data_IF_343831818450
#
_entry.id   IF_343831818450
#
_cell.length_a   1.000
_cell.length_b   1.000
_cell.length_c   1.000
_cell.angle_alpha   90.00
_cell.angle_beta   90.00
_cell.angle_gamma   90.00
#
_symmetry.space_group_name_H-M   'P 1'
#
loop_
_entity.id
_entity.type
_entity.pdbx_description
1 polymer ?
#
# COMPACT_ATOMS: atom_id res chain seq x y z
N UNK A 1 8.32 17.75 31.71
CA UNK A 1 9.03 16.97 30.01
C UNK A 1 7.96 16.33 29.71
N UNK A 2 7.71 17.06 28.58
CA UNK A 2 6.56 16.18 27.44
C UNK A 2 7.54 14.83 26.84
N UNK A 3 6.64 13.73 27.11
CA UNK A 3 7.23 12.25 26.47
C UNK A 3 7.54 12.93 25.08
N UNK A 4 8.28 13.31 24.25
CA UNK A 4 7.86 12.96 22.97
C UNK A 4 7.06 11.92 22.14
N UNK A 5 6.26 11.80 21.92
CA UNK A 5 5.15 10.70 21.50
C UNK A 5 5.92 9.68 19.93
N UNK A 6 6.25 8.87 20.80
CA UNK A 6 7.19 8.05 19.65
C UNK A 6 6.57 7.15 18.61
N UNK A 7 6.20 8.62 17.66
CA UNK A 7 5.30 8.62 16.03
C UNK A 7 5.14 6.64 16.12
N UNK A 8 4.18 6.34 15.88
CA UNK A 8 4.26 5.11 15.75
C UNK A 8 4.17 4.77 13.69
N UNK A 9 4.24 3.60 13.00
CA UNK A 9 4.13 3.64 12.10
C UNK A 9 3.27 2.02 12.08
N UNK A 10 2.34 1.90 11.19
CA UNK A 10 1.64 0.42 10.68
C UNK A 10 1.75 0.38 9.72
N UNK A 11 2.27 -0.72 9.66
CA UNK A 11 2.19 -1.36 8.29
C UNK A 11 1.36 -2.67 7.83
N UNK A 12 0.34 -2.27 7.08
CA UNK A 12 -0.70 -2.99 6.55
C UNK A 12 -0.02 -3.81 5.34
N UNK A 13 0.16 -5.46 5.63
CA UNK A 13 0.52 -6.33 4.86
C UNK A 13 -0.19 -6.97 4.32
N UNK A 14 -0.38 -7.64 3.17
CA UNK A 14 -1.03 -8.47 2.85
C UNK A 14 -0.65 -9.31 1.53
N UNK A 15 -0.92 -10.94 1.62
CA UNK A 15 -0.26 -11.88 0.88
C UNK A 15 -2.02 -12.12 -0.32
N UNK A 16 -1.89 -10.96 -1.24
CA UNK A 16 -3.42 -10.29 -1.57
C UNK A 16 -3.49 -11.78 -2.74
N UNK A 17 -4.66 -12.53 -2.41
CA UNK A 17 -5.03 -13.73 -3.31
C UNK A 17 -5.03 -13.27 -4.81
N UNK A 18 -5.76 -11.97 -5.12
CA UNK A 18 -5.48 -11.49 -6.48
C UNK A 18 -4.54 -11.24 -7.11
N UNK A 19 -3.22 -11.75 -6.80
CA UNK A 19 -1.91 -11.20 -7.15
C UNK A 19 -0.63 -12.77 -6.60
N UNK A 20 -0.90 -13.50 -6.35
CA UNK A 20 -0.29 -14.96 -6.07
C UNK A 20 1.23 -14.38 -6.32
N UNK A 21 1.75 -15.03 -5.42
CA UNK A 21 3.33 -14.89 -5.10
C UNK A 21 3.77 -12.87 -5.00
N UNK A 22 2.72 -12.60 -4.40
CA UNK A 22 2.90 -11.48 -4.03
C UNK A 22 2.65 -10.75 -2.61
N UNK A 23 4.17 -9.95 -2.04
CA UNK A 23 3.70 -8.65 -0.93
C UNK A 23 3.72 -7.95 -1.16
N UNK A 24 2.21 -7.02 -0.57
CA UNK A 24 2.29 -5.79 -0.40
C UNK A 24 2.23 -5.25 0.85
N UNK A 25 3.18 -4.34 1.07
CA UNK A 25 2.76 -3.49 2.48
C UNK A 25 2.42 -1.87 2.11
N UNK A 26 2.12 -1.49 2.81
CA UNK A 26 1.50 0.23 3.19
C UNK A 26 1.61 0.65 4.35
N UNK A 27 2.58 1.68 4.63
CA UNK A 27 3.41 2.31 5.69
C UNK A 27 1.55 3.36 5.66
N UNK A 28 1.63 3.97 6.83
CA UNK A 28 0.76 4.56 7.50
C UNK A 28 1.17 5.38 8.67
N UNK A 29 1.32 6.94 9.14
CA UNK A 29 1.48 7.45 10.48
C UNK A 29 0.65 6.62 10.83
N UNK A 30 0.29 6.19 12.58
CA UNK A 30 -0.42 5.26 13.92
C UNK A 30 -1.19 6.86 14.01
N UNK A 31 -0.59 8.02 14.05
CA UNK A 31 -1.96 9.02 14.56
C UNK A 31 -2.77 8.83 12.74
N UNK A 32 -2.67 8.43 12.20
CA UNK A 32 -3.38 9.12 10.98
C UNK A 32 -4.16 7.69 10.65
N UNK A 33 -3.33 6.63 10.83
CA UNK A 33 -4.20 5.17 10.83
C UNK A 33 -5.76 5.21 10.43
N UNK A 34 -6.77 5.61 11.75
CA UNK A 34 -8.18 5.72 11.42
C UNK A 34 -8.49 6.54 10.91
N UNK A 35 -8.08 7.63 10.18
CA UNK A 35 -8.34 8.49 8.76
C UNK A 35 -8.02 8.12 8.00
N UNK A 36 -6.67 7.15 7.40
CA UNK A 36 -5.93 6.54 6.76
C UNK A 36 -6.97 5.60 6.44
N UNK A 37 -7.53 4.77 6.71
CA UNK A 37 -8.50 3.68 6.94
C UNK A 37 -9.93 4.45 6.45
N UNK A 38 -10.55 5.19 6.80
CA UNK A 38 -11.96 5.63 6.99
C UNK A 38 -11.78 6.54 5.42
N UNK A 39 -10.85 7.18 4.80
CA UNK A 39 -10.64 7.40 3.64
C UNK A 39 -10.32 6.01 2.78
N UNK A 40 -9.67 5.33 2.76
CA UNK A 40 -9.40 4.52 1.80
C UNK A 40 -11.03 3.53 1.90
N UNK A 41 -11.79 2.99 3.03
CA UNK A 41 -12.64 2.55 3.13
C UNK A 41 -13.89 3.51 2.14
N UNK A 42 -13.98 4.57 2.02
CA UNK A 42 -14.29 5.39 1.11
C UNK A 42 -14.23 5.35 -0.38
N UNK A 43 -13.11 5.05 0.05
CA UNK A 43 -12.72 5.65 -1.67
C UNK A 43 -12.47 4.47 -2.53
N UNK A 44 -12.59 2.95 -1.61
CA UNK A 44 -12.68 1.89 -2.43
C UNK A 44 -13.83 0.87 -1.90
N UNK A 45 -14.96 1.24 -1.92
CA UNK A 45 -16.17 1.09 -1.81
C UNK A 45 -17.00 0.35 -2.79
N UNK A 46 -16.92 -1.10 -3.20
CA UNK A 46 -16.98 -2.08 -3.81
C UNK A 46 -15.89 -2.70 -5.09
N UNK A 47 -15.00 -2.16 -4.46
CA UNK A 47 -13.52 -2.80 -5.77
C UNK A 47 -13.50 -4.13 -5.10
N UNK A 48 -13.40 -4.98 -4.24
CA UNK A 48 -13.17 -6.12 -3.40
C UNK A 48 -13.16 -7.22 -4.57
N UNK A 49 -14.06 -6.94 -5.89
CA UNK A 49 -13.91 -7.90 -6.60
C UNK A 49 -13.43 -7.83 -7.87
N UNK A 50 -13.11 -6.69 -8.01
CA UNK A 50 -11.64 -6.47 -9.25
C UNK A 50 -10.33 -7.31 -9.13
N UNK A 51 -10.66 -8.44 -10.18
CA UNK A 51 -9.14 -8.98 -10.85
C UNK A 51 -8.51 -8.76 -11.55
N UNK A 52 -8.83 -7.67 -12.59
CA UNK A 52 -8.00 -6.57 -12.87
C UNK A 52 -7.98 -5.63 -13.57
N UNK A 53 -7.11 -4.39 -13.25
CA UNK A 53 -6.99 -3.18 -13.32
C UNK A 53 -7.04 -2.68 -14.62
N UNK A 54 -6.53 -3.04 -15.58
CA UNK A 54 -6.01 -2.65 -16.74
C UNK A 54 -8.08 -3.05 -18.08
N UNK A 55 -8.63 -3.94 -17.19
CA UNK A 55 -9.98 -3.89 -17.69
C UNK A 55 -11.48 -3.21 -17.31
N UNK A 56 -10.44 -2.11 -16.40
CA UNK A 56 -11.72 -1.18 -16.10
C UNK A 56 -11.58 -0.23 -17.32
N UNK A 57 -13.04 0.07 -17.42
CA UNK A 57 -12.56 1.58 -18.17
C UNK A 57 -11.77 2.79 -17.73
N UNK A 58 -11.33 3.77 -18.64
CA UNK A 58 -10.32 4.77 -18.01
C UNK A 58 -10.69 5.54 -16.83
N UNK A 59 -12.02 5.92 -17.10
CA UNK A 59 -12.92 6.94 -16.37
C UNK A 59 -12.47 6.44 -14.94
N UNK A 60 -12.75 5.03 -15.10
CA UNK A 60 -12.89 4.42 -13.82
C UNK A 60 -11.75 4.16 -13.04
N UNK A 61 -10.57 3.97 -13.67
CA UNK A 61 -9.08 3.78 -13.30
C UNK A 61 -9.16 5.28 -12.77
N UNK A 62 -9.74 6.69 -13.36
CA UNK A 62 -9.11 7.97 -13.46
C UNK A 62 -9.87 8.31 -11.80
N UNK A 63 -11.37 7.44 -11.50
CA UNK A 63 -11.98 8.16 -10.46
C UNK A 63 -11.40 7.61 -8.96
N UNK A 64 -10.85 6.25 -9.40
CA UNK A 64 -10.07 5.34 -8.66
C UNK A 64 -9.02 6.28 -7.92
N UNK A 65 -7.94 6.24 -8.91
CA UNK A 65 -7.23 7.03 -8.56
C UNK A 65 -7.07 8.10 -8.11
N UNK A 66 -8.04 9.47 -8.57
CA UNK A 66 -8.03 10.69 -7.60
C UNK A 66 -8.77 10.30 -5.90
N UNK A 67 -9.49 9.51 -5.92
CA UNK A 67 -10.08 8.98 -4.62
C UNK A 67 -9.21 8.31 -3.69
N UNK A 68 -8.46 7.77 -3.87
CA UNK A 68 -6.97 7.02 -3.75
C UNK A 68 -6.25 8.00 -3.24
N UNK A 69 -6.09 9.17 -3.70
CA UNK A 69 -4.79 10.33 -3.69
C UNK A 69 -5.13 10.61 -2.08
N UNK A 70 -6.48 10.62 -1.90
CA UNK A 70 -6.89 11.45 -0.48
C UNK A 70 -6.51 10.61 0.54
N UNK A 71 -5.97 9.31 0.73
CA UNK A 71 -5.46 8.39 1.42
C UNK A 71 -4.17 8.90 2.46
N UNK A 72 -4.37 9.39 3.51
CA UNK A 72 -2.49 9.36 3.84
C UNK A 72 -1.82 8.28 4.30
N UNK A 73 -0.77 7.92 3.23
CA UNK A 73 -0.11 6.87 3.13
C UNK A 73 1.49 7.82 3.39
N UNK A 74 2.26 6.58 4.05
CA UNK A 74 3.56 7.16 3.59
C UNK A 74 5.00 6.88 2.75
N UNK A 75 4.39 5.45 2.56
CA UNK A 75 4.77 4.76 0.97
C UNK A 75 4.04 3.27 1.00
N UNK A 76 4.75 2.98 -0.28
CA UNK A 76 4.55 1.21 -0.34
C UNK A 76 5.36 0.61 -1.04
N UNK A 77 5.29 -0.73 -0.69
CA UNK A 77 6.22 -1.34 -1.26
C UNK A 77 5.73 -2.73 -1.10
N UNK A 78 6.17 -3.37 -3.00
CA UNK A 78 5.66 -4.66 -3.13
C UNK A 78 6.67 -5.60 -4.06
N UNK A 79 6.76 -6.92 -3.60
CA UNK A 79 7.87 -7.52 -3.29
C UNK A 79 6.89 -8.73 -3.98
N UNK A 80 7.36 -9.46 -5.35
CA UNK A 80 7.66 -10.46 -6.74
C UNK A 80 8.31 -11.66 -6.03
N UNK A 81 7.79 -12.62 -6.02
CA UNK A 81 8.44 -14.11 -6.12
C UNK A 81 8.18 -14.81 -5.17
N UNK A 82 8.35 -15.83 -4.41
CA UNK A 82 8.36 -17.64 -3.82
C UNK A 82 8.93 -16.34 -1.86
N UNK A 83 8.34 -15.14 -1.81
CA UNK A 83 8.39 -14.87 -0.30
C UNK A 83 8.05 -15.74 1.21
N UNK A 84 9.23 -16.11 1.58
CA UNK A 84 8.54 -16.51 2.80
C UNK A 84 7.63 -15.45 4.07
N UNK A 85 7.00 -15.81 5.01
CA UNK A 85 6.60 -14.93 6.24
C UNK A 85 7.52 -13.93 6.38
N UNK A 86 8.68 -14.51 6.80
CA UNK A 86 10.10 -14.02 7.77
C UNK A 86 10.51 -13.17 6.87
N UNK A 87 10.93 -13.89 6.05
CA UNK A 87 11.33 -12.87 4.53
C UNK A 87 10.74 -11.43 3.84
N UNK A 88 9.29 -11.67 4.12
CA UNK A 88 8.55 -10.66 3.83
C UNK A 88 8.55 -9.97 4.81
N UNK A 89 8.46 -9.68 6.25
CA UNK A 89 8.82 -8.68 7.29
C UNK A 89 10.04 -8.13 7.17
N UNK A 90 11.16 -9.00 6.92
CA UNK A 90 12.68 -8.03 6.61
C UNK A 90 12.74 -7.43 5.43
N UNK A 91 11.74 -7.85 4.84
CA UNK A 91 12.05 -7.02 3.52
C UNK A 91 11.06 -5.66 3.48
N UNK A 92 10.18 -5.96 4.08
CA UNK A 92 8.94 -4.61 4.76
C UNK A 92 10.38 -3.66 5.79
N UNK A 93 10.75 -4.32 6.48
CA UNK A 93 11.60 -3.46 7.63
C UNK A 93 12.66 -2.56 6.83
N UNK A 94 13.49 -3.37 5.71
CA UNK A 94 14.48 -2.58 4.74
C UNK A 94 14.20 -1.39 3.88
N UNK A 95 12.33 -1.46 3.15
CA UNK A 95 11.44 -0.55 3.03
C UNK A 95 11.51 0.81 3.78
N UNK A 96 11.08 -0.04 5.04
CA UNK A 96 10.69 1.18 5.90
C UNK A 96 12.11 1.94 6.34
N UNK A 97 13.30 1.37 5.99
CA UNK A 97 14.28 2.50 6.57
C UNK A 97 14.34 3.24 5.33
N UNK A 98 14.15 3.11 4.38
CA UNK A 98 14.31 4.65 3.17
C UNK A 98 12.94 5.41 3.10
N UNK A 99 11.91 5.35 3.96
CA UNK A 99 11.00 6.45 4.35
C UNK A 99 11.86 7.28 5.03
N UNK A 100 11.05 8.67 4.17
CA UNK A 100 11.42 10.19 5.27
C UNK A 100 10.91 10.35 6.24
N UNK A 101 11.58 10.46 7.08
CA UNK A 101 11.12 10.99 8.48
C UNK A 101 11.69 9.87 9.39
N UNK A 102 11.30 8.85 9.30
CA UNK A 102 12.00 7.18 9.46
C UNK A 102 13.79 7.66 10.68
N UNK A 103 13.97 8.42 10.59
CA UNK A 103 15.84 8.60 10.58
C UNK A 103 16.05 8.33 12.47
N UNK A 104 15.00 8.47 13.25
CA UNK A 104 14.90 8.16 14.60
C UNK A 104 13.74 7.63 15.19
N UNK A 105 14.20 6.90 15.67
CA UNK A 105 13.13 6.47 16.79
C UNK A 105 11.41 5.51 16.51
N UNK A 106 11.16 5.63 15.55
CA UNK A 106 9.68 5.43 15.16
C UNK A 106 9.54 4.13 15.54
N UNK A 107 8.22 4.07 16.57
CA UNK A 107 8.13 2.53 16.72
C UNK A 107 7.26 1.88 15.42
N UNK A 108 7.70 0.33 14.69
CA UNK A 108 6.72 0.05 14.01
C UNK A 108 5.76 -1.11 14.62
N UNK A 109 4.83 -1.15 13.53
CA UNK A 109 4.25 -2.24 14.24
C UNK A 109 3.18 -3.10 12.82
N UNK A 110 3.52 -4.15 12.87
CA UNK A 110 3.15 -4.62 11.18
C UNK A 110 1.85 -5.49 11.67
N UNK A 111 0.91 -5.02 11.14
CA UNK A 111 -0.64 -5.56 11.60
C UNK A 111 -0.71 -6.86 10.14
N UNK A 112 -1.34 -8.11 10.17
CA UNK A 112 -1.28 -9.14 9.42
C UNK A 112 -2.76 -9.68 9.63
N UNK A 113 -3.24 -9.03 10.86
CA UNK A 113 -4.61 -9.52 11.43
C UNK A 113 -5.95 -8.77 10.26
N UNK A 114 -7.05 -8.97 10.47
CA UNK A 114 -7.91 -8.52 9.76
C UNK A 114 -7.95 -6.56 10.14
N UNK A 115 -7.89 -6.31 10.91
CA UNK A 115 -7.77 -4.57 11.02
C UNK A 115 -7.72 -3.80 9.97
N UNK A 116 -7.93 -2.85 9.78
CA UNK A 116 -7.76 -1.83 8.70
C UNK A 116 -8.33 -2.37 7.38
N UNK A 117 -9.72 -2.70 6.92
CA UNK A 117 -10.59 -3.53 6.17
C UNK A 117 -10.22 -2.45 4.89
N UNK A 118 -10.05 -1.26 5.10
CA UNK A 118 -10.21 -0.26 3.63
C UNK A 118 -8.82 -0.45 3.11
N UNK A 119 -7.40 -0.28 3.91
CA UNK A 119 -6.21 0.01 3.80
C UNK A 119 -5.71 -1.04 3.19
N UNK A 120 -6.88 -2.41 4.02
CA UNK A 120 -6.38 -3.92 3.18
C UNK A 120 -6.95 -3.91 1.79
N UNK A 121 -7.66 -2.98 1.53
CA UNK A 121 -8.54 -3.33 0.30
C UNK A 121 -7.47 -1.94 -0.78
N UNK A 122 -6.93 -1.51 -0.30
CA UNK A 122 -6.01 -0.07 -0.49
C UNK A 122 -4.56 -1.30 -1.27
N UNK A 123 -3.67 -2.08 -0.15
CA UNK A 123 -3.27 -3.01 -0.50
C UNK A 123 -3.34 -4.02 -1.34
N UNK A 124 -5.19 -4.25 -1.39
CA UNK A 124 -5.24 -5.62 -2.55
C UNK A 124 -5.10 -5.40 -3.83
N UNK A 125 -5.70 -4.13 -3.88
CA UNK A 125 -5.52 -3.06 -5.34
C UNK A 125 -4.51 -2.78 -5.75
N UNK A 126 -3.76 -1.82 -5.02
CA UNK A 126 -2.29 -1.82 -4.85
C UNK A 126 -1.72 -3.40 -5.71
N UNK A 127 -1.72 -4.45 -5.04
CA UNK A 127 -0.83 -5.40 -5.69
C UNK A 127 -1.58 -5.97 -6.80
N UNK A 128 -2.57 -6.04 -7.57
CA UNK A 128 -3.07 -5.92 -8.28
C UNK A 128 -2.67 -4.88 -9.34
N UNK A 129 -2.74 -3.99 -9.19
CA UNK A 129 -1.56 -2.78 -10.37
C UNK A 129 -0.46 -3.24 -10.71
N UNK A 130 0.28 -3.22 -9.49
CA UNK A 130 1.79 -3.41 -9.53
C UNK A 130 1.89 -4.68 -10.22
N UNK A 131 0.75 -5.70 -10.31
CA UNK A 131 1.09 -6.94 -11.32
C UNK A 131 0.89 -6.76 -12.65
N UNK A 132 0.02 -5.71 -13.18
CA UNK A 132 -0.49 -5.37 -14.60
C UNK A 132 0.01 -4.29 -14.77
N UNK A 133 0.99 -3.28 -14.12
CA UNK A 133 1.36 -2.02 -14.88
C UNK A 133 2.96 -2.14 -14.27
N UNK A 134 3.29 -2.26 -13.47
CA UNK A 134 4.90 -2.02 -13.46
C UNK A 134 5.78 -2.44 -14.53
N UNK A 135 5.76 -3.55 -15.17
CA UNK A 135 6.37 -3.38 -16.20
C UNK A 135 5.71 -2.69 -18.05
N UNK A 136 5.09 -2.06 -17.59
CA UNK A 136 4.46 -1.03 -18.88
C UNK A 136 4.85 0.41 -18.62
N UNK A 137 5.02 0.78 -19.71
CA UNK A 137 5.54 2.55 -19.67
C UNK A 137 4.36 3.57 -20.24
N UNK A 138 3.01 2.71 -20.87
CA UNK A 138 1.98 3.02 -21.59
C UNK A 138 0.58 3.35 -20.71
N UNK A 139 0.78 3.30 -19.24
CA UNK A 139 -0.55 3.79 -18.87
C UNK A 139 -0.38 4.63 -18.22
N UNK A 140 -1.56 6.00 -18.67
CA UNK A 140 -1.07 7.08 -18.05
C UNK A 140 -0.94 7.55 -16.83
N UNK A 141 -0.49 8.78 -16.12
CA UNK A 141 -0.43 9.17 -14.99
C UNK A 141 -1.29 8.95 -14.27
N UNK A 142 -2.22 9.50 -14.43
CA UNK A 142 -4.03 9.81 -14.11
C UNK A 142 -4.69 8.41 -13.70
N UNK A 143 -4.31 7.40 -14.57
CA UNK A 143 -4.47 5.63 -14.63
C UNK A 143 -4.03 5.02 -13.83
N UNK A 144 -2.74 5.69 -13.44
CA UNK A 144 -1.98 4.53 -12.27
C UNK A 144 -1.90 4.45 -11.29
N UNK A 145 -2.60 3.48 -10.40
CA UNK A 145 -2.54 3.75 -9.16
C UNK A 145 -1.23 3.74 -8.34
N UNK A 146 0.06 3.54 -8.61
CA UNK A 146 1.20 3.73 -8.03
C UNK A 146 1.44 5.07 -8.01
N UNK A 147 1.18 5.91 -8.99
CA UNK A 147 1.40 7.75 -8.87
C UNK A 147 0.42 8.14 -7.61
N UNK A 148 0.01 7.30 -6.83
CA UNK A 148 -0.63 7.88 -5.45
C UNK A 148 0.43 7.85 -4.32
N UNK A 149 1.72 7.18 -4.72
CA UNK A 149 2.15 7.30 -3.37
C UNK A 149 3.49 8.20 -3.42
N UNK A 150 3.92 8.93 -2.67
CA UNK A 150 5.14 9.56 -2.56
C UNK A 150 6.15 8.96 -3.04
N UNK A 151 6.62 7.92 -2.03
CA UNK A 151 7.41 7.02 -1.92
C UNK A 151 6.77 5.69 -2.17
N UNK A 152 7.41 5.05 -3.47
CA UNK A 152 6.87 3.56 -3.63
C UNK A 152 8.66 2.44 -4.39
N UNK A 153 8.59 1.39 -4.07
CA UNK A 153 9.25 0.70 -4.68
C UNK A 153 8.63 -0.73 -4.97
N UNK A 154 8.68 -1.57 -6.23
CA UNK A 154 8.17 -2.64 -6.55
C UNK A 154 9.14 -3.45 -6.84
N UNK A 155 9.98 -4.88 -6.43
CA UNK A 155 11.14 -5.29 -6.59
C UNK A 155 10.92 -7.09 -6.74
N UNK A 156 11.83 -7.70 -7.20
CA UNK A 156 11.62 -9.03 -6.99
C UNK A 156 12.69 -9.89 -6.41
N UNK A 157 12.59 -10.67 -5.06
CA UNK A 157 13.25 -11.77 -4.95
C UNK A 157 14.00 -12.76 -5.62
#
# INVERSE_FOLDING_TARGET
>A
MRQAATDEIICVTDWTPSAPGQLTTLAVSGERAEAAERVAAAALGGTARLTSWLELPADARRRLVGACRSVPTLGMHCVRGDVRQAAADDTAEQFLSRLPGRADGHRTRFVTDSSYPGLRELVRLTALVCRETYDRTDVPEDEDLLEIYETYSVGSL
#
